data_IF_066039922017
#
_entry.id   IF_066039922017
#
_cell.length_a   1.000
_cell.length_b   1.000
_cell.length_c   1.000
_cell.angle_alpha   90.00
_cell.angle_beta   90.00
_cell.angle_gamma   90.00
#
_symmetry.space_group_name_H-M   'P 1'
#
loop_
_entity.id
_entity.type
_entity.pdbx_description
1 polymer ?
#
# COMPACT_ATOMS: atom_id res chain seq x y z
N UNK A 1 7.14 8.69 5.74
CA UNK A 1 7.64 6.81 5.95
C UNK A 1 7.96 6.76 6.39
N UNK A 2 9.33 6.64 6.63
CA UNK A 2 10.40 5.41 7.16
C UNK A 2 9.40 4.98 8.93
N UNK A 3 8.98 6.06 9.47
CA UNK A 3 8.00 6.10 10.51
C UNK A 3 7.43 4.65 10.48
N UNK A 4 6.38 4.92 9.58
CA UNK A 4 5.08 4.33 9.21
C UNK A 4 5.74 3.15 8.32
N UNK A 5 6.98 2.91 8.22
CA UNK A 5 7.21 1.36 7.74
C UNK A 5 7.64 0.43 8.43
N UNK A 6 8.63 1.29 9.65
CA UNK A 6 8.71 0.20 10.72
C UNK A 6 8.00 -0.36 11.86
N UNK A 7 6.84 0.00 11.88
CA UNK A 7 5.63 -0.93 12.87
C UNK A 7 5.09 -1.95 11.89
N UNK A 8 5.37 -2.22 10.61
CA UNK A 8 5.27 -3.37 9.88
C UNK A 8 5.86 -4.82 10.55
N UNK A 9 5.10 -5.82 10.54
CA UNK A 9 5.28 -6.86 11.14
C UNK A 9 6.92 -7.69 10.82
N UNK A 10 7.57 -8.18 11.06
CA UNK A 10 8.89 -8.48 10.59
C UNK A 10 8.72 -9.72 9.28
N UNK A 11 9.48 -9.69 8.10
CA UNK A 11 8.66 -10.67 7.25
C UNK A 11 7.86 -10.27 6.28
N UNK A 12 8.12 -11.10 5.20
CA UNK A 12 6.47 -10.92 4.45
C UNK A 12 6.80 -9.90 3.08
N UNK A 13 5.49 -9.51 2.65
CA UNK A 13 5.70 -8.61 1.79
C UNK A 13 5.49 -7.44 1.51
N UNK A 14 6.10 -6.31 1.56
CA UNK A 14 5.35 -4.88 1.29
C UNK A 14 5.26 -4.92 -0.37
N UNK A 15 4.14 -3.86 -0.69
CA UNK A 15 3.64 -3.37 -1.73
C UNK A 15 3.96 -1.79 -2.03
N UNK A 16 4.49 -1.21 -2.77
CA UNK A 16 4.83 -0.29 -3.34
C UNK A 16 3.88 -0.02 -4.81
N UNK A 17 3.02 1.20 -4.63
CA UNK A 17 2.82 1.49 -5.88
C UNK A 17 3.14 3.13 -6.06
N UNK A 18 4.17 2.73 -7.29
CA UNK A 18 4.82 4.52 -7.53
C UNK A 18 6.17 3.88 -7.19
N UNK A 19 7.11 3.46 -8.05
CA UNK A 19 8.45 3.32 -7.94
C UNK A 19 9.39 5.01 -8.08
N UNK A 20 8.64 5.38 -9.02
CA UNK A 20 9.69 6.56 -9.48
C UNK A 20 11.54 6.28 -9.57
N UNK A 21 11.77 7.18 -8.75
CA UNK A 21 13.31 6.49 -9.12
C UNK A 21 13.66 5.94 -8.16
N UNK A 22 12.80 4.94 -7.31
CA UNK A 22 13.32 3.92 -6.46
C UNK A 22 13.78 4.75 -5.24
N UNK A 23 13.77 5.91 -4.93
CA UNK A 23 13.95 6.66 -3.13
C UNK A 23 13.20 5.96 -2.12
N UNK A 24 11.76 5.53 -1.64
CA UNK A 24 11.31 5.37 -1.25
C UNK A 24 11.36 3.88 -1.11
N UNK A 25 11.70 2.95 -1.85
CA UNK A 25 11.59 1.47 -1.99
C UNK A 25 13.13 1.42 -1.42
N UNK A 26 14.11 2.29 -1.31
CA UNK A 26 15.37 2.00 -0.83
C UNK A 26 15.60 1.97 0.50
N UNK A 27 14.39 2.93 0.76
CA UNK A 27 14.49 3.48 2.44
C UNK A 27 13.76 2.76 2.70
N UNK A 28 12.80 2.30 2.26
CA UNK A 28 11.89 1.54 3.08
C UNK A 28 12.95 -0.44 3.11
N UNK A 29 13.82 -0.69 2.02
CA UNK A 29 14.43 -1.35 2.01
C UNK A 29 15.64 -1.61 3.29
N UNK A 30 15.91 -0.18 3.62
CA UNK A 30 16.80 0.13 4.60
C UNK A 30 16.18 -0.18 6.00
N UNK A 31 15.08 0.05 6.27
CA UNK A 31 14.63 0.18 7.50
C UNK A 31 13.55 -1.30 7.82
N UNK A 32 13.43 -1.94 6.76
CA UNK A 32 12.63 -3.18 7.13
C UNK A 32 13.46 -4.32 7.36
N UNK A 33 13.05 -5.34 8.49
CA UNK A 33 14.38 -6.94 8.86
C UNK A 33 14.62 -7.48 7.55
N UNK A 34 15.35 -8.61 7.84
CA UNK A 34 15.25 -9.58 7.37
C UNK A 34 14.50 -10.35 7.15
N UNK A 35 14.16 -11.21 5.67
CA UNK A 35 12.86 -11.81 5.15
C UNK A 35 11.82 -11.13 4.76
N UNK A 36 11.66 -9.53 4.66
CA UNK A 36 10.70 -8.99 4.10
C UNK A 36 11.19 -8.67 2.25
N UNK A 37 10.33 -8.92 1.67
CA UNK A 37 10.15 -8.36 0.15
C UNK A 37 9.49 -7.24 0.11
N UNK A 38 9.89 -6.37 -0.90
CA UNK A 38 9.30 -5.25 -1.48
C UNK A 38 9.08 -5.52 -2.46
N UNK A 39 7.41 -5.47 -3.04
CA UNK A 39 7.18 -5.33 -4.38
C UNK A 39 6.78 -4.10 -4.97
N UNK A 40 7.55 -3.66 -5.66
CA UNK A 40 7.36 -1.74 -6.24
C UNK A 40 7.18 -1.70 -8.01
N UNK A 41 5.82 -1.24 -7.82
CA UNK A 41 5.35 -0.98 -8.89
C UNK A 41 5.63 0.05 -9.78
N UNK A 42 6.17 -0.04 -11.17
CA UNK A 42 6.41 1.24 -12.22
C UNK A 42 5.71 1.22 -13.61
N UNK A 43 5.18 2.05 -13.72
CA UNK A 43 4.31 2.62 -15.37
C UNK A 43 5.32 2.95 -15.95
N UNK A 44 6.15 3.86 -16.02
CA UNK A 44 7.00 4.18 -16.70
C UNK A 44 8.28 3.83 -16.98
N UNK A 45 8.45 3.07 -18.39
CA UNK A 45 10.11 2.17 -18.37
C UNK A 45 11.34 2.80 -17.99
N UNK A 46 11.01 4.34 -18.11
CA UNK A 46 12.51 5.31 -17.88
C UNK A 46 12.64 5.26 -16.57
N UNK A 47 11.60 5.99 -15.58
CA UNK A 47 11.67 5.55 -14.31
C UNK A 47 12.21 4.08 -13.98
N UNK A 48 11.88 3.21 -14.30
CA UNK A 48 11.56 1.91 -13.82
C UNK A 48 13.59 1.39 -13.73
N UNK A 49 13.50 1.96 -15.31
CA UNK A 49 15.48 1.52 -15.20
C UNK A 49 16.20 2.76 -14.13
N UNK A 50 16.05 3.90 -13.89
CA UNK A 50 16.68 4.60 -13.45
C UNK A 50 16.46 4.26 -11.29
N UNK A 51 15.44 3.83 -11.62
CA UNK A 51 14.85 2.70 -10.49
C UNK A 51 16.16 1.52 -9.87
N UNK A 52 16.04 0.83 -11.15
CA UNK A 52 16.92 -0.77 -11.08
C UNK A 52 18.78 0.21 -10.69
N UNK A 53 18.67 1.00 -11.91
CA UNK A 53 20.31 1.52 -11.31
C UNK A 53 20.65 1.78 -9.64
N UNK A 54 19.59 2.74 -9.54
CA UNK A 54 19.76 2.90 -8.31
C UNK A 54 19.79 2.18 -6.98
N UNK A 55 18.81 0.99 -7.08
CA UNK A 55 18.85 0.16 -6.50
C UNK A 55 19.82 -0.70 -6.81
N UNK A 56 20.38 -1.22 -7.73
CA UNK A 56 21.87 -1.64 -8.09
C UNK A 56 22.90 -1.41 -6.87
N UNK A 57 23.19 -0.12 -7.77
CA UNK A 57 24.44 0.67 -6.81
C UNK A 57 24.26 0.53 -5.58
N UNK A 58 23.52 0.37 -4.71
CA UNK A 58 22.87 0.48 -3.14
C UNK A 58 23.27 -0.94 -2.58
N UNK A 59 23.56 -1.60 -3.17
CA UNK A 59 24.11 -3.05 -3.18
C UNK A 59 23.56 -3.79 -1.72
N UNK A 60 23.80 -4.70 -1.14
CA UNK A 60 22.66 -5.28 -0.18
C UNK A 60 21.52 -5.15 0.29
N UNK A 61 21.28 -3.87 0.96
CA UNK A 61 20.49 -3.11 1.37
C UNK A 61 19.49 -3.13 0.07
N UNK A 62 19.28 -2.84 -1.19
CA UNK A 62 18.16 -3.36 -2.06
C UNK A 62 18.11 -4.68 -2.71
N UNK A 63 18.26 -5.73 -2.34
CA UNK A 63 18.36 -6.81 -2.48
C UNK A 63 16.90 -7.53 -2.06
N UNK A 64 16.32 -6.76 -1.26
CA UNK A 64 15.13 -7.12 -0.96
C UNK A 64 14.16 -6.52 -2.12
N UNK A 65 14.20 -5.45 -2.73
CA UNK A 65 13.17 -5.10 -3.79
C UNK A 65 13.21 -5.57 -5.04
N UNK A 66 12.10 -5.45 -5.46
CA UNK A 66 11.72 -6.39 -7.03
C UNK A 66 10.77 -5.41 -7.83
N UNK A 67 11.27 -4.62 -8.87
CA UNK A 67 10.70 -3.39 -9.44
C UNK A 67 9.92 -4.46 -10.56
N UNK A 68 8.80 -3.70 -10.83
CA UNK A 68 7.88 -4.57 -11.60
C UNK A 68 7.50 -3.56 -12.67
N UNK A 69 7.67 -3.35 -13.91
CA UNK A 69 7.09 -2.58 -14.74
C UNK A 69 6.05 -2.67 -15.33
N UNK A 70 5.15 -2.01 -15.51
CA UNK A 70 3.60 -1.81 -16.25
C UNK A 70 2.93 -1.34 -15.59
N UNK A 71 1.33 -0.59 -15.83
CA UNK A 71 0.29 -0.19 -15.33
C UNK A 71 0.05 -1.18 -14.11
N UNK A 72 -0.52 -0.54 -12.68
CA UNK A 72 -0.95 -0.86 -11.81
C UNK A 72 -2.25 -1.91 -11.71
N UNK A 73 -3.06 -1.15 -12.56
CA UNK A 73 -4.11 -2.07 -13.52
C UNK A 73 -4.53 -3.01 -14.06
N UNK A 74 -3.29 -3.58 -14.55
CA UNK A 74 -2.65 -4.80 -15.01
C UNK A 74 -1.81 -5.60 -14.03
N UNK A 75 -1.49 -5.09 -13.47
CA UNK A 75 -0.22 -6.00 -12.37
C UNK A 75 -1.07 -6.63 -11.25
N UNK A 76 -1.62 -5.38 -10.39
CA UNK A 76 -2.14 -5.85 -9.23
C UNK A 76 -3.42 -7.05 -9.43
N UNK A 77 -4.29 -7.08 -10.65
CA UNK A 77 -5.69 -8.59 -10.84
C UNK A 77 -4.80 -9.77 -10.98
N UNK A 78 -3.10 -9.39 -12.07
CA UNK A 78 -2.66 -11.01 -12.10
C UNK A 78 -1.84 -11.30 -10.63
N UNK A 79 -1.13 -10.12 -9.58
CA UNK A 79 -0.70 -10.67 -8.85
C UNK A 79 -2.04 -11.26 -7.63
N UNK A 80 -3.26 -10.66 -7.68
CA UNK A 80 -4.20 -11.44 -6.92
C UNK A 80 -4.22 -12.61 -7.30
N UNK A 81 -3.99 -13.15 -8.32
CA UNK A 81 -4.27 -14.68 -9.48
C UNK A 81 -3.29 -15.62 -8.95
N UNK A 82 -1.76 -14.80 -8.80
CA UNK A 82 -1.05 -15.70 -9.09
C UNK A 82 -0.11 -15.69 -7.91
N UNK A 83 -0.20 -14.51 -6.82
CA UNK A 83 0.82 -14.38 -5.63
C UNK A 83 -0.29 -14.28 -4.47
N UNK A 84 -1.09 -15.67 -4.03
CA UNK A 84 -1.77 -15.18 -2.94
C UNK A 84 -0.89 -15.20 -1.40
N UNK A 85 -0.69 -14.42 -0.92
CA UNK A 85 0.21 -14.11 0.22
C UNK A 85 -0.83 -12.43 0.62
N UNK A 86 -0.21 -11.90 1.79
CA UNK A 86 -1.11 -11.27 2.58
C UNK A 86 0.42 -9.97 2.62
N UNK A 87 -0.07 -8.28 1.85
CA UNK A 87 1.00 -7.93 2.69
C UNK A 87 0.64 -7.21 3.94
N UNK A 88 2.00 -6.93 4.66
CA UNK A 88 2.45 -6.60 6.10
C UNK A 88 2.45 -5.16 5.93
N UNK A 89 2.68 -4.76 4.53
CA UNK A 89 2.25 -2.87 4.66
C UNK A 89 2.09 -3.00 2.73
N UNK A 90 1.13 -1.41 2.37
CA UNK A 90 0.88 -1.23 1.18
C UNK A 90 1.62 0.49 1.18
N UNK A 91 2.31 0.99 0.45
CA UNK A 91 2.56 2.04 0.46
C UNK A 91 2.09 2.73 -1.05
N UNK A 92 1.81 3.73 -0.79
CA UNK A 92 0.87 3.94 -2.26
C UNK A 92 1.13 5.78 -2.28
N UNK A 93 1.64 6.14 -3.39
CA UNK A 93 2.42 7.57 -3.96
C UNK A 93 2.29 7.66 -5.38
N UNK A 94 1.26 6.90 -5.90
CA UNK A 94 1.04 7.20 -7.03
C UNK A 94 0.52 8.60 -7.43
N UNK A 95 0.65 9.16 -8.66
CA UNK A 95 0.37 9.86 -9.48
C UNK A 95 -1.07 9.84 -9.83
N UNK A 96 -2.44 10.57 -9.59
CA UNK A 96 -3.96 10.25 -10.88
C UNK A 96 -4.88 9.81 -9.78
N UNK A 97 -6.16 9.98 -10.62
CA UNK A 97 -7.50 9.72 -9.62
C UNK A 97 -7.71 7.74 -9.30
N UNK A 98 -6.58 6.74 -9.65
CA UNK A 98 -6.95 5.54 -9.02
C UNK A 98 -6.72 4.96 -7.88
N UNK A 99 -6.70 6.23 -6.91
CA UNK A 99 -6.18 5.48 -5.63
C UNK A 99 -7.25 4.64 -4.86
N UNK A 100 -8.62 5.20 -5.18
CA UNK A 100 -9.91 4.67 -4.28
C UNK A 100 -10.00 3.32 -5.03
N UNK A 101 -9.88 2.87 -6.46
CA UNK A 101 -9.61 1.98 -7.12
C UNK A 101 -8.78 0.77 -6.81
N UNK A 102 -7.49 1.35 -6.98
CA UNK A 102 -6.59 0.65 -5.67
C UNK A 102 -6.70 0.05 -4.44
N UNK A 103 -7.31 0.99 -3.95
CA UNK A 103 -7.12 0.91 -2.60
C UNK A 103 -8.40 -0.52 -2.22
N UNK A 104 -9.62 0.07 -2.90
CA UNK A 104 -10.82 -0.98 -2.63
C UNK A 104 -10.58 -2.48 -3.50
N UNK A 105 -9.45 -2.92 -4.38
CA UNK A 105 -9.14 -3.90 -4.94
C UNK A 105 -7.92 -4.35 -3.89
N UNK A 106 -7.58 -4.14 -2.84
CA UNK A 106 -6.51 -4.58 -1.85
C UNK A 106 -7.38 -4.64 -0.76
N UNK A 107 -8.47 -4.28 -0.53
CA UNK A 107 -9.51 -4.61 0.44
C UNK A 107 -10.63 -5.47 0.42
N UNK A 108 -10.73 -5.58 -0.71
CA UNK A 108 -11.54 -6.45 -1.68
C UNK A 108 -11.28 -8.22 -1.77
N UNK A 109 -9.41 -8.11 -2.05
CA UNK A 109 -8.79 -9.01 -2.64
C UNK A 109 -8.75 -10.05 -1.57
N UNK A 110 -7.74 -11.05 -1.78
CA UNK A 110 -7.14 -12.20 -1.16
C UNK A 110 -5.60 -11.84 -0.97
N UNK A 111 -5.29 -10.69 -1.66
CA UNK A 111 -3.54 -10.29 -1.60
C UNK A 111 -4.42 -9.18 -0.03
N UNK A 112 -5.23 -9.77 1.07
CA UNK A 112 -5.70 -8.91 2.46
C UNK A 112 -4.44 -8.45 2.72
N UNK A 113 -4.21 -6.88 3.52
CA UNK A 113 -3.51 -5.94 4.70
C UNK A 113 -3.87 -6.70 5.77
N UNK A 114 -2.81 -7.23 6.52
CA UNK A 114 -2.55 -7.21 7.86
C UNK A 114 -3.19 -6.12 8.38
N UNK A 115 -4.35 -5.90 8.62
CA UNK A 115 -4.31 -4.69 9.39
C UNK A 115 -4.30 -5.30 11.40
N UNK A 116 -3.05 -4.80 11.97
CA UNK A 116 -3.04 -4.34 13.25
C UNK A 116 -3.52 -3.69 13.92
N UNK A 117 -4.44 -3.86 15.13
CA UNK A 117 -5.19 -2.52 15.82
C UNK A 117 -3.98 -1.43 16.49
N UNK A 118 -2.83 -1.51 16.45
CA UNK A 118 -2.23 -0.23 16.98
C UNK A 118 -1.42 0.36 16.28
N UNK A 119 -1.58 0.69 15.56
CA UNK A 119 -0.39 1.61 13.85
C UNK A 119 -1.26 3.06 14.42
N UNK A 120 -0.26 3.64 14.94
CA UNK A 120 -0.35 5.24 15.12
C UNK A 120 -1.19 5.85 13.37
N UNK A 121 -2.03 6.51 13.35
CA UNK A 121 -2.23 7.56 11.89
C UNK A 121 -1.52 8.60 12.14
N UNK A 122 -0.43 8.22 10.63
CA UNK A 122 0.44 9.74 10.97
C UNK A 122 -0.35 10.40 9.72
N UNK A 123 -1.17 11.25 10.23
CA UNK A 123 -1.64 12.21 8.57
C UNK A 123 -0.44 13.60 8.60
N UNK A 124 -0.83 13.69 7.04
CA UNK A 124 -0.29 15.34 7.19
C UNK A 124 -1.05 15.76 5.70
N UNK A 125 -1.08 17.19 5.86
CA UNK A 125 -1.70 17.61 5.31
C UNK A 125 -0.92 18.06 3.82
N UNK A 126 -1.17 18.73 2.62
CA UNK A 126 -0.54 18.92 1.51
C UNK A 126 -0.12 18.05 0.49
N UNK A 127 -0.97 17.07 0.40
CA UNK A 127 -0.12 16.67 -0.65
C UNK A 127 -0.27 14.59 -0.95
N UNK A 128 -1.25 14.23 -0.48
CA UNK A 128 -1.35 12.56 -0.31
C UNK A 128 -0.51 11.29 -0.07
N UNK A 129 -0.84 10.76 1.31
CA UNK A 129 -0.21 10.01 1.86
C UNK A 129 -1.75 9.27 2.43
N UNK A 130 -1.58 7.96 2.27
CA UNK A 130 -2.55 6.22 2.43
C UNK A 130 -1.41 5.28 3.15
N UNK A 131 -1.68 5.23 4.23
CA UNK A 131 -1.73 4.05 4.81
C UNK A 131 -3.29 3.72 5.97
N UNK A 132 -3.22 2.39 5.16
CA UNK A 132 -4.75 1.92 5.73
C UNK A 132 -4.10 1.07 6.96
N UNK A 133 -5.64 1.48 7.71
CA UNK A 133 -6.45 0.07 8.67
C UNK A 133 -6.40 0.40 10.27
N UNK A 134 -7.51 0.25 11.07
CA UNK A 134 -8.45 -0.64 10.53
C UNK A 134 -9.99 -0.21 10.47
N UNK A 135 -11.00 -1.18 10.59
CA UNK A 135 -12.94 -0.98 10.18
C UNK A 135 -13.06 -0.50 11.62
N UNK A 136 -13.04 -0.19 12.33
CA UNK A 136 -13.53 -0.16 14.25
C UNK A 136 -14.37 0.71 14.18
N UNK A 137 -14.88 1.53 13.14
CA UNK A 137 -15.71 2.55 13.23
C UNK A 137 -16.85 2.38 12.03
N UNK A 138 -16.88 1.02 11.75
CA UNK A 138 -18.25 1.28 10.36
C UNK A 138 -19.20 0.10 10.65
N UNK A 139 -19.65 0.57 12.12
CA UNK A 139 -20.82 0.48 12.55
C UNK A 139 -21.56 1.02 11.94
N UNK A 140 -22.16 0.93 10.70
CA UNK A 140 -23.54 0.71 10.18
C UNK A 140 -24.60 -0.06 10.26
N UNK A 141 -25.36 -0.48 11.55
CA UNK A 141 -26.33 -0.84 11.62
C UNK A 141 -26.98 -0.19 10.81
N UNK A 142 -27.14 -1.59 9.63
CA UNK A 142 -28.74 -1.06 8.72
C UNK A 142 -29.46 -1.43 9.36
N UNK A 143 -30.21 -0.93 10.64
CA UNK A 143 -31.82 -1.21 10.72
C UNK A 143 -32.47 -1.53 9.10
N UNK A 144 -33.23 -2.54 9.21
CA UNK A 144 -34.10 -3.14 8.35
C UNK A 144 -35.48 -2.25 8.08
N UNK A 145 -35.87 -1.83 6.92
CA UNK A 145 -36.68 -1.01 6.85
C UNK A 145 -37.94 -0.74 7.58
N UNK A 146 -38.45 0.26 8.02
CA UNK A 146 -39.54 0.95 8.20
C UNK A 146 -39.69 2.63 7.52
N UNK A 147 -41.07 2.51 6.91
CA UNK A 147 -40.98 4.11 5.87
C UNK A 147 -40.50 5.24 6.12
N UNK A 148 -40.20 5.93 5.19
CA UNK A 148 -40.21 7.45 5.22
C UNK A 148 -39.23 8.62 5.43
N UNK A 149 -38.13 8.45 4.65
CA UNK A 149 -37.19 9.68 4.63
C UNK A 149 -36.04 9.70 5.70
N UNK A 150 -34.55 9.37 5.29
CA UNK A 150 -33.26 9.53 6.35
C UNK A 150 -33.23 11.04 6.98
N UNK A 151 -33.29 11.15 7.99
CA UNK A 151 -32.62 12.18 8.87
C UNK A 151 -31.49 11.89 8.96
N UNK A 152 -30.28 12.57 8.67
CA UNK A 152 -28.86 13.18 9.53
C UNK A 152 -29.18 13.45 10.83
N UNK A 153 -28.89 12.72 11.89
CA UNK A 153 -28.79 13.28 13.06
C UNK A 153 -27.21 13.90 13.58
N UNK A 154 -27.30 14.79 13.63
CA UNK A 154 -26.16 15.46 14.69
C UNK A 154 -25.70 15.13 15.86
N UNK A 155 -24.45 14.83 16.05
CA UNK A 155 -23.86 14.48 17.20
C UNK A 155 -23.28 15.38 17.97
N UNK A 156 -23.44 15.60 19.01
CA UNK A 156 -22.99 16.74 20.13
C UNK A 156 -21.65 16.88 20.39
#
# INVERSE_FOLDING_TARGET
MTAAIRGAPTGGQVLEIGTYCGQSALRMALCLGPGTRIHSLEADPVHMVVARNILAASGKAAAAVQVWTGHRKDLLPRWRQRECGSFAAVFMDQRGSGYDEDLELLESGACSVQAQSSWPITSWSQGSVSAVAPPALLQFRLCSAGASSPRVCHAL
#
